data_IF_348528868088
#
_entry.id   IF_348528868088
#
_cell.length_a   1.000
_cell.length_b   1.000
_cell.length_c   1.000
_cell.angle_alpha   90.00
_cell.angle_beta   90.00
_cell.angle_gamma   90.00
#
_symmetry.space_group_name_H-M   'P 1'
#
loop_
_entity.id
_entity.type
_entity.pdbx_description
1 polymer ?
#
# COMPACT_ATOMS: atom_id res chain seq x y z
N UNK A 1 -12.73 -11.48 -39.55
CA UNK A 1 -13.37 -11.66 -38.15
C UNK A 1 -11.57 -11.80 -37.55
N UNK A 2 -11.54 -10.66 -37.19
CA UNK A 2 -10.13 -10.67 -36.28
C UNK A 2 -10.53 -10.00 -34.76
N UNK A 3 -10.15 -10.96 -34.34
CA UNK A 3 -10.27 -10.80 -32.52
C UNK A 3 -9.44 -9.74 -31.75
N UNK A 4 -10.29 -8.75 -31.12
CA UNK A 4 -9.36 -7.46 -30.56
C UNK A 4 -9.15 -7.95 -29.44
N UNK A 5 -7.62 -7.08 -28.87
CA UNK A 5 -7.02 -7.89 -27.75
C UNK A 5 -7.68 -7.19 -26.65
N UNK A 6 -7.90 -6.03 -26.59
CA UNK A 6 -8.43 -5.01 -25.72
C UNK A 6 -9.54 -5.35 -24.51
N UNK A 7 -9.96 -6.97 -24.94
CA UNK A 7 -11.14 -7.58 -24.32
C UNK A 7 -11.08 -8.46 -22.83
N UNK A 8 -9.38 -8.51 -22.45
CA UNK A 8 -9.16 -9.02 -21.26
C UNK A 8 -9.28 -8.00 -20.23
N UNK A 9 -10.41 -7.65 -19.81
CA UNK A 9 -10.96 -7.22 -18.37
C UNK A 9 -10.79 -7.93 -17.46
N UNK A 10 -10.05 -8.31 -16.38
CA UNK A 10 -10.12 -8.27 -15.33
C UNK A 10 -11.06 -7.77 -14.76
N UNK A 11 -12.56 -8.29 -14.66
CA UNK A 11 -13.47 -8.06 -13.48
C UNK A 11 -13.58 -8.43 -12.07
N UNK A 12 -12.40 -7.63 -11.77
CA UNK A 12 -12.22 -8.08 -10.24
C UNK A 12 -13.12 -7.13 -9.15
N UNK A 13 -14.29 -7.71 -9.47
CA UNK A 13 -15.71 -7.66 -8.66
C UNK A 13 -15.42 -7.90 -7.08
N UNK A 14 -14.35 -7.26 -6.31
CA UNK A 14 -14.33 -7.27 -4.40
C UNK A 14 -13.89 -5.41 -4.84
N UNK A 15 -15.37 -5.10 -4.86
CA UNK A 15 -14.96 -3.23 -3.77
C UNK A 15 -14.23 -2.54 -4.24
N UNK A 16 -14.19 -1.91 -5.04
CA UNK A 16 -13.11 -1.34 -6.39
C UNK A 16 -12.32 0.52 -5.29
N UNK A 17 -11.08 -0.01 -5.34
CA UNK A 17 -10.50 0.90 -4.67
C UNK A 17 -9.90 1.49 -5.87
N UNK A 18 -10.99 2.31 -7.00
CA UNK A 18 -10.49 3.25 -8.39
C UNK A 18 -9.79 4.44 -7.75
N UNK A 19 -8.43 3.91 -8.32
CA UNK A 19 -7.58 5.36 -8.02
C UNK A 19 -8.39 6.20 -9.64
N UNK A 20 -8.74 7.32 -8.80
CA UNK A 20 -8.96 8.70 -10.21
C UNK A 20 -8.20 9.00 -10.96
N UNK A 21 -7.80 8.54 -12.26
CA UNK A 21 -7.23 9.20 -12.78
C UNK A 21 -6.86 11.04 -13.03
N UNK A 22 -5.87 11.78 -12.24
CA UNK A 22 -6.01 13.20 -12.30
C UNK A 22 -4.93 13.28 -13.54
N UNK A 23 -5.46 14.52 -14.04
CA UNK A 23 -4.38 15.18 -14.97
C UNK A 23 -3.39 15.48 -14.46
N UNK A 24 -2.61 14.83 -15.49
CA UNK A 24 -0.59 15.15 -14.65
C UNK A 24 -0.60 13.62 -13.90
N UNK A 25 -0.98 13.03 -13.04
CA UNK A 25 -0.69 12.09 -12.44
C UNK A 25 -0.44 10.96 -13.38
N UNK A 26 0.62 10.43 -13.31
CA UNK A 26 1.59 8.97 -14.02
C UNK A 26 0.18 7.85 -13.57
N UNK A 27 0.40 7.06 -15.11
CA UNK A 27 -0.48 5.71 -14.78
C UNK A 27 -0.32 4.86 -14.31
N UNK A 28 0.99 5.15 -13.88
CA UNK A 28 2.36 4.22 -12.99
C UNK A 28 2.52 5.08 -11.26
N UNK A 29 2.14 4.12 -10.67
CA UNK A 29 2.07 4.78 -8.99
C UNK A 29 3.60 4.54 -8.72
N UNK A 30 3.55 5.78 -7.52
CA UNK A 30 5.30 5.74 -7.11
C UNK A 30 5.45 4.54 -6.23
N UNK A 31 6.30 4.26 -5.78
CA UNK A 31 7.05 3.23 -5.22
C UNK A 31 6.23 3.88 -3.82
N UNK A 32 5.34 2.54 -2.93
CA UNK A 32 4.87 2.50 -1.75
C UNK A 32 5.82 1.85 -0.65
N UNK A 33 5.56 2.57 0.53
CA UNK A 33 5.29 1.39 1.86
C UNK A 33 4.47 1.69 3.03
N UNK A 34 4.09 0.37 3.02
CA UNK A 34 2.48 0.47 3.76
C UNK A 34 2.73 -0.41 5.40
N UNK A 35 2.03 0.16 6.08
CA UNK A 35 2.26 -0.46 7.05
C UNK A 35 0.70 -1.13 7.96
N UNK A 36 1.23 -1.89 8.02
CA UNK A 36 -0.11 -3.00 8.76
C UNK A 36 0.22 -3.20 10.52
N UNK A 37 -0.95 -3.11 11.13
CA UNK A 37 -1.16 -3.70 12.36
C UNK A 37 -1.63 -4.91 12.97
N UNK A 38 -1.54 -5.84 13.83
CA UNK A 38 -1.71 -7.08 14.05
C UNK A 38 -3.65 -7.04 14.57
N UNK A 39 -4.06 -6.49 15.11
CA UNK A 39 -5.20 -5.95 15.55
C UNK A 39 -5.99 -4.79 15.03
N UNK A 40 -5.75 -4.67 13.40
CA UNK A 40 -6.58 -3.52 12.85
C UNK A 40 -7.57 -3.93 11.93
N UNK A 41 -8.96 -3.80 11.73
CA UNK A 41 -9.77 -4.30 11.22
C UNK A 41 -9.25 -4.52 9.88
N UNK A 42 -8.76 -3.28 9.47
CA UNK A 42 -8.20 -2.97 7.71
C UNK A 42 -6.70 -3.46 7.48
N UNK A 43 -6.09 -4.50 8.17
CA UNK A 43 -4.69 -4.98 8.00
C UNK A 43 -5.03 -5.84 7.00
N UNK A 44 -5.95 -7.12 6.50
CA UNK A 44 -6.05 -7.46 5.82
C UNK A 44 -6.24 -6.93 4.29
N UNK A 45 -6.73 -5.99 3.90
CA UNK A 45 -7.15 -5.15 3.37
C UNK A 45 -5.38 -4.34 2.16
N UNK A 46 -5.03 -3.27 3.71
CA UNK A 46 -3.92 -3.44 3.20
C UNK A 46 -2.70 -4.24 3.16
N UNK A 47 -2.79 -5.42 3.16
CA UNK A 47 -2.13 -6.29 3.01
C UNK A 47 -2.41 -6.72 1.51
N UNK A 48 -3.73 -6.90 1.01
CA UNK A 48 -4.31 -7.75 -0.59
C UNK A 48 -4.10 -6.17 -0.99
N UNK A 49 -3.99 -4.66 -0.75
CA UNK A 49 -3.41 -3.74 -1.89
C UNK A 49 -2.04 -3.40 -1.78
N UNK A 50 -1.27 -3.71 -0.79
CA UNK A 50 0.00 -4.12 -1.06
C UNK A 50 0.44 -5.33 -2.25
N UNK A 51 -0.52 -6.23 -2.12
CA UNK A 51 -0.20 -7.29 -3.06
C UNK A 51 -0.60 -7.08 -4.78
N UNK A 52 -1.72 -6.21 -4.69
CA UNK A 52 -1.70 -5.63 -6.34
C UNK A 52 -0.58 -5.19 -6.92
N UNK A 53 -0.36 -3.85 -6.10
CA UNK A 53 0.92 -3.10 -6.43
C UNK A 53 2.00 -3.83 -6.68
N UNK A 54 2.49 -4.98 -5.88
CA UNK A 54 3.55 -5.55 -6.30
C UNK A 54 3.15 -6.13 -7.89
N UNK A 55 1.76 -6.76 -8.02
CA UNK A 55 1.93 -7.50 -9.06
C UNK A 55 1.47 -6.39 -10.51
N UNK A 56 1.46 -5.49 -10.07
CA UNK A 56 1.22 -3.98 -11.27
C UNK A 56 2.90 -3.53 -11.72
N UNK A 57 3.84 -4.56 -10.99
CA UNK A 57 5.61 -3.95 -11.03
C UNK A 57 5.82 -2.55 -9.67
N UNK A 58 4.87 -1.86 -9.49
CA UNK A 58 5.16 -1.12 -8.41
C UNK A 58 6.18 -1.40 -7.01
N UNK A 59 7.02 -0.82 -6.79
CA UNK A 59 7.96 -1.41 -5.42
C UNK A 59 6.87 -1.14 -4.36
N UNK A 60 7.41 -2.33 -3.44
CA UNK A 60 6.53 -1.79 -2.21
C UNK A 60 7.30 -2.76 -1.30
N UNK A 61 7.24 -1.80 0.14
CA UNK A 61 7.59 -2.03 1.65
C UNK A 61 6.94 -2.55 2.46
N UNK A 62 6.42 -3.76 2.47
CA UNK A 62 5.46 -3.89 3.41
C UNK A 62 5.87 -4.72 5.36
N UNK A 63 5.44 -3.49 5.82
CA UNK A 63 5.50 -3.73 7.43
C UNK A 63 4.22 -3.92 8.01
N UNK A 64 4.67 -5.10 8.54
CA UNK A 64 3.54 -6.19 9.39
C UNK A 64 4.04 -5.79 11.12
N UNK A 65 3.05 -4.66 11.65
CA UNK A 65 4.03 -4.55 12.93
C UNK A 65 3.04 -5.69 14.36
N UNK A 66 3.37 -6.10 14.75
CA UNK A 66 2.94 -6.91 16.29
C UNK A 66 2.69 -6.32 16.86
N UNK A 67 1.65 -6.66 18.14
CA UNK A 67 1.61 -5.95 19.68
C UNK A 67 0.69 -4.68 19.01
N UNK A 68 -0.17 -4.35 17.89
CA UNK A 68 -0.32 -2.89 17.43
C UNK A 68 -1.74 -3.24 17.10
N UNK A 69 -2.64 -2.34 17.16
CA UNK A 69 -3.49 -1.86 16.33
C UNK A 69 -4.11 -0.77 15.73
N UNK A 70 -4.79 -0.04 15.42
CA UNK A 70 -5.54 0.85 14.66
C UNK A 70 -5.41 2.19 15.16
N UNK A 71 -4.06 3.06 14.85
CA UNK A 71 -3.96 4.37 15.46
C UNK A 71 -2.87 4.11 16.49
N UNK A 72 -2.18 2.85 17.02
CA UNK A 72 -1.19 2.70 17.98
C UNK A 72 0.04 3.68 18.21
N UNK A 73 -0.05 4.52 17.46
CA UNK A 73 1.29 5.04 16.94
C UNK A 73 0.92 6.53 17.33
N UNK A 74 -0.02 6.91 17.98
CA UNK A 74 -0.92 7.82 18.61
C UNK A 74 -0.01 7.74 20.55
N UNK A 75 0.15 6.49 20.79
CA UNK A 75 0.30 6.47 22.33
C UNK A 75 1.68 5.74 22.09
N UNK A 76 2.64 5.91 23.29
CA UNK A 76 3.65 6.28 23.84
C UNK A 76 4.05 5.32 24.16
N UNK A 77 3.62 3.12 22.74
CA UNK A 77 4.37 2.45 23.19
C UNK A 77 6.34 2.14 22.62
N UNK A 78 6.96 2.11 22.60
CA UNK A 78 8.08 1.41 22.38
C UNK A 78 7.81 1.26 20.77
N UNK A 79 6.87 -0.35 20.73
CA UNK A 79 6.55 -0.90 19.58
C UNK A 79 5.81 0.35 18.52
N UNK A 80 5.39 1.70 19.11
CA UNK A 80 4.89 2.68 18.16
C UNK A 80 5.82 3.60 17.76
N UNK A 81 7.06 3.53 19.01
CA UNK A 81 8.21 4.44 18.13
C UNK A 81 9.10 4.02 17.56
N UNK A 82 9.18 2.95 17.73
CA UNK A 82 9.99 1.98 16.25
C UNK A 82 9.40 2.12 15.25
N UNK A 83 7.88 2.26 15.36
CA UNK A 83 6.98 2.06 13.72
C UNK A 83 7.05 3.77 13.14
N UNK A 84 7.31 4.31 13.78
CA UNK A 84 7.32 6.13 13.79
C UNK A 84 8.94 6.20 13.08
N UNK A 85 9.68 5.41 14.12
CA UNK A 85 11.00 5.78 13.73
C UNK A 85 11.61 5.29 11.73
N UNK A 86 10.67 3.96 11.74
CA UNK A 86 10.99 3.28 10.82
C UNK A 86 9.91 4.19 9.32
N UNK A 87 9.31 4.90 9.71
CA UNK A 87 8.65 5.50 8.21
C UNK A 87 9.11 6.64 8.56
N UNK A 88 9.44 7.43 9.18
CA UNK A 88 10.47 8.71 8.94
C UNK A 88 11.85 7.83 8.48
N UNK A 89 12.24 7.06 8.86
CA UNK A 89 14.08 6.62 8.02
C UNK A 89 13.39 6.26 6.53
N UNK A 90 12.35 5.36 6.17
CA UNK A 90 12.08 5.57 4.90
C UNK A 90 11.57 6.16 3.79
N UNK A 91 10.64 7.59 4.55
CA UNK A 91 10.52 8.52 3.70
C UNK A 91 11.66 9.40 3.38
N UNK A 92 12.46 9.36 4.13
CA UNK A 92 14.15 10.08 4.14
C UNK A 92 14.57 9.60 2.98
N UNK A 93 14.66 8.21 2.74
CA UNK A 93 15.65 7.85 2.11
C UNK A 93 14.84 7.83 0.69
N UNK A 94 13.37 7.40 0.91
CA UNK A 94 12.75 7.71 -0.71
C UNK A 94 13.05 9.04 -0.90
N UNK A 95 13.28 10.52 -0.37
CA UNK A 95 13.12 12.04 -0.80
C UNK A 95 14.27 12.06 -1.27
N UNK A 96 15.75 11.26 -0.81
CA UNK A 96 17.04 11.99 -0.80
C UNK A 96 17.58 11.40 -2.50
N UNK A 97 16.65 10.84 -3.32
CA UNK A 97 17.01 9.98 -4.37
C UNK A 97 16.08 11.45 -5.43
#
# INVERSE_FOLDING_TARGET
MADDPARTGCEDELHGFRTRSLPGVPSVLPAAYIATAEFDPLRDEAIEYALRLLRTGVPVELHQWAGTFHGSQALPAEVSQLQIAELGATLRRALAE
#
